data_IF_317488881267
#
_entry.id   IF_317488881267
#
_cell.length_a   1.000
_cell.length_b   1.000
_cell.length_c   1.000
_cell.angle_alpha   90.00
_cell.angle_beta   90.00
_cell.angle_gamma   90.00
#
_symmetry.space_group_name_H-M   'P 1'
#
loop_
_entity.id
_entity.type
_entity.pdbx_description
1 polymer ?
#
# COMPACT_ATOMS: atom_id res chain seq x y z
N UNK A 1 -0.17 20.22 -15.14
CA UNK A 1 0.09 18.93 -15.97
C UNK A 1 -0.75 18.01 -16.44
N UNK A 2 -1.12 17.65 -15.38
CA UNK A 2 -2.26 16.27 -14.80
C UNK A 2 -3.77 16.98 -15.01
N UNK A 3 -4.56 18.33 -15.03
CA UNK A 3 -5.42 18.84 -15.29
C UNK A 3 -6.50 17.77 -16.44
N UNK A 4 -5.79 17.70 -17.24
CA UNK A 4 -6.68 17.16 -18.46
C UNK A 4 -6.95 15.20 -18.04
N UNK A 5 -6.15 15.31 -17.19
CA UNK A 5 -6.52 13.26 -17.17
C UNK A 5 -6.78 12.88 -15.48
N UNK A 6 -7.32 13.99 -15.08
CA UNK A 6 -7.79 13.76 -13.67
C UNK A 6 -9.13 14.15 -13.18
N UNK A 7 -10.16 12.70 -12.64
CA UNK A 7 -11.11 13.59 -12.63
C UNK A 7 -11.17 12.73 -10.96
N UNK A 8 -11.82 13.55 -10.24
CA UNK A 8 -11.61 13.53 -8.67
C UNK A 8 -13.38 13.91 -8.42
N UNK A 9 -13.40 12.96 -7.79
CA UNK A 9 -14.68 12.88 -7.14
C UNK A 9 -15.20 13.84 -6.31
N UNK A 10 -16.60 14.73 -6.73
CA UNK A 10 -16.86 15.47 -5.93
C UNK A 10 -16.79 15.70 -4.23
N UNK A 11 -17.21 14.38 -3.82
CA UNK A 11 -16.62 14.59 -2.15
C UNK A 11 -15.60 14.88 -1.61
N UNK A 12 -14.42 14.07 -2.51
CA UNK A 12 -12.89 14.22 -2.31
C UNK A 12 -12.42 15.93 -2.69
N UNK A 13 -12.90 16.03 -3.69
CA UNK A 13 -12.59 17.43 -4.51
C UNK A 13 -12.76 18.53 -3.42
N UNK A 14 -13.97 18.49 -2.51
CA UNK A 14 -14.71 19.21 -1.24
C UNK A 14 -13.64 19.33 -0.23
N UNK A 15 -13.47 17.67 -0.07
CA UNK A 15 -12.58 17.45 1.34
C UNK A 15 -11.49 18.13 1.09
N UNK A 16 -10.29 18.22 0.02
CA UNK A 16 -9.11 18.42 -0.31
C UNK A 16 -9.33 20.08 0.13
N UNK A 17 -10.46 20.55 -0.57
CA UNK A 17 -10.44 22.04 -0.62
C UNK A 17 -10.69 22.92 0.55
N UNK A 18 -11.18 21.71 1.42
CA UNK A 18 -11.74 22.43 2.48
C UNK A 18 -10.68 21.65 3.82
N UNK A 19 -9.70 21.20 3.27
CA UNK A 19 -8.54 20.35 4.62
C UNK A 19 -9.55 19.84 5.27
N UNK A 20 -10.49 18.95 4.88
CA UNK A 20 -10.75 17.79 5.72
C UNK A 20 -9.99 16.13 5.62
N UNK A 21 -10.27 15.90 6.33
CA UNK A 21 -9.41 14.39 6.62
C UNK A 21 -9.66 13.82 5.13
N UNK A 22 -8.84 13.17 4.31
CA UNK A 22 -8.76 12.50 3.18
C UNK A 22 -7.25 11.33 3.36
N UNK A 23 -7.82 10.23 3.06
CA UNK A 23 -7.07 8.93 3.09
C UNK A 23 -6.76 8.33 1.66
N UNK A 24 -5.90 8.38 0.84
CA UNK A 24 -6.28 7.55 -0.64
C UNK A 24 -5.75 6.11 0.09
N UNK A 25 -6.27 5.24 -0.86
CA UNK A 25 -6.27 3.96 -1.33
C UNK A 25 -5.84 3.53 -2.54
N UNK A 26 -4.85 2.47 -2.58
CA UNK A 26 -4.52 2.30 -4.42
C UNK A 26 -5.41 1.21 -5.22
N UNK A 27 -5.46 0.90 -5.87
CA UNK A 27 -5.89 0.09 -6.66
C UNK A 27 -5.53 -1.59 -7.52
N UNK A 28 -4.07 -1.48 -7.36
CA UNK A 28 -3.16 -2.53 -7.21
C UNK A 28 -3.62 -3.94 -6.28
N UNK A 29 -3.83 -3.61 -5.72
CA UNK A 29 -4.55 -4.90 -4.69
C UNK A 29 -5.97 -5.15 -5.04
N UNK A 30 -6.63 -4.56 -5.26
CA UNK A 30 -7.65 -4.92 -6.91
C UNK A 30 -7.86 -5.66 -7.77
N UNK A 31 -6.96 -5.58 -8.81
CA UNK A 31 -6.42 -5.93 -9.94
C UNK A 31 -5.61 -7.46 -10.30
N UNK A 32 -4.68 -7.47 -8.89
CA UNK A 32 -3.62 -7.51 -9.28
C UNK A 32 -2.56 -8.34 -8.02
N UNK A 33 -3.71 -8.13 -7.06
CA UNK A 33 -3.30 -8.32 -5.30
C UNK A 33 -4.41 -9.30 -4.57
N UNK A 34 -5.30 -9.47 -5.01
CA UNK A 34 -6.57 -10.46 -4.47
C UNK A 34 -7.45 -10.93 -5.33
N UNK A 35 -7.85 -12.82 -5.38
CA UNK A 35 -8.85 -13.04 -6.24
C UNK A 35 -9.90 -12.32 -6.05
N UNK A 36 -10.47 -12.49 -7.45
CA UNK A 36 -12.27 -12.26 -7.52
C UNK A 36 -12.97 -12.98 -6.40
N UNK A 37 -14.03 -12.73 -5.83
CA UNK A 37 -14.61 -11.80 -5.22
C UNK A 37 -14.22 -11.13 -4.17
N UNK A 38 -13.18 -11.20 -3.65
CA UNK A 38 -12.48 -11.05 -2.02
C UNK A 38 -11.95 -9.35 -2.56
N UNK A 39 -11.62 -9.33 -3.87
CA UNK A 39 -10.98 -7.90 -4.45
C UNK A 39 -11.28 -6.86 -4.46
N UNK A 40 -13.10 -7.33 -4.46
CA UNK A 40 -13.91 -5.95 -4.84
C UNK A 40 -14.47 -5.95 -2.91
N UNK A 41 -14.67 -7.22 -2.47
CA UNK A 41 -15.25 -6.85 -1.04
C UNK A 41 -14.08 -5.97 -0.02
N UNK A 42 -13.28 -6.30 0.16
CA UNK A 42 -11.99 -5.62 0.36
C UNK A 42 -11.47 -4.45 -0.06
N UNK A 43 -11.72 -3.81 -1.35
CA UNK A 43 -11.69 -2.82 -1.65
C UNK A 43 -12.95 -1.84 -0.55
N UNK A 44 -14.00 -2.13 -1.07
CA UNK A 44 -15.43 -1.84 -0.56
C UNK A 44 -15.41 -1.66 1.24
N UNK A 45 -14.95 -2.61 1.94
CA UNK A 45 -14.71 -2.60 3.25
C UNK A 45 -13.50 -1.77 3.92
N UNK A 46 -12.65 -1.45 2.81
CA UNK A 46 -11.41 -0.37 3.18
C UNK A 46 -11.92 0.83 3.29
N UNK A 47 -12.97 0.89 2.40
CA UNK A 47 -13.81 2.32 1.92
C UNK A 47 -14.31 2.38 3.33
N UNK A 48 -14.91 1.72 3.53
CA UNK A 48 -16.18 1.90 4.86
C UNK A 48 -15.04 2.26 5.83
N UNK A 49 -13.84 1.37 6.11
CA UNK A 49 -13.10 1.35 7.46
C UNK A 49 -12.38 2.79 7.63
N UNK A 50 -11.98 3.36 6.25
CA UNK A 50 -11.74 5.02 6.37
C UNK A 50 -12.90 5.61 6.74
N UNK A 51 -14.57 5.79 6.34
CA UNK A 51 -15.25 6.51 6.34
C UNK A 51 -15.91 6.01 7.70
N UNK A 52 -16.07 5.07 8.64
CA UNK A 52 -16.54 4.63 9.90
C UNK A 52 -15.32 5.72 10.78
N UNK A 53 -14.06 5.85 10.46
CA UNK A 53 -12.79 6.54 11.54
C UNK A 53 -13.40 7.93 11.51
N UNK A 54 -14.45 8.59 10.58
CA UNK A 54 -14.82 10.31 10.43
C UNK A 54 -13.80 10.86 8.92
N UNK A 55 -13.01 10.11 8.29
CA UNK A 55 -11.98 10.45 7.04
C UNK A 55 -12.72 10.18 5.73
N UNK A 56 -12.28 10.98 4.98
CA UNK A 56 -13.08 10.06 3.19
C UNK A 56 -12.04 9.46 2.90
N UNK A 57 -12.14 8.51 2.27
CA UNK A 57 -11.94 7.37 1.02
C UNK A 57 -11.64 8.10 -0.31
N UNK A 58 -10.44 7.76 -0.24
CA UNK A 58 -10.03 8.42 -1.69
C UNK A 58 -9.16 7.25 -3.00
N UNK A 59 -9.97 6.34 -3.08
CA UNK A 59 -9.45 4.70 -3.88
C UNK A 59 -8.64 5.66 -5.40
N UNK A 60 -7.49 5.50 -6.37
CA UNK A 60 -7.13 5.91 -7.21
C UNK A 60 -7.12 5.11 -7.95
N UNK A 61 -7.17 4.77 -9.33
CA UNK A 61 -6.96 4.27 -10.79
C UNK A 61 -7.35 4.87 -11.41
N UNK A 62 -7.05 3.55 -12.51
CA UNK A 62 -7.04 4.50 -13.97
C UNK A 62 -7.95 3.92 -15.38
N UNK A 63 -9.41 4.46 -15.18
CA UNK A 63 -10.11 4.24 -16.26
C UNK A 63 -9.99 4.50 -17.30
N UNK A 64 -10.44 4.14 -18.58
CA UNK A 64 -9.78 4.40 -20.02
C UNK A 64 -9.29 5.28 -20.23
N UNK A 65 -8.11 5.83 -19.63
CA UNK A 65 -7.06 6.49 -19.78
C UNK A 65 -7.38 7.40 -18.77
N UNK A 66 -8.17 7.68 -18.41
CA UNK A 66 -8.75 8.93 -17.04
C UNK A 66 -7.67 8.55 -15.94
N UNK A 67 -7.33 9.56 -15.08
CA UNK A 67 -6.94 9.07 -13.72
C UNK A 67 -8.59 9.57 -12.55
N UNK A 68 -9.26 8.66 -12.13
CA UNK A 68 -9.91 8.81 -11.08
C UNK A 68 -9.24 8.78 -10.01
N UNK A 69 -9.95 9.67 -8.75
CA UNK A 69 -9.64 9.62 -7.39
C UNK A 69 -10.96 9.84 -6.74
N UNK A 70 -11.06 8.82 -5.98
CA UNK A 70 -12.43 8.48 -5.27
C UNK A 70 -13.10 7.66 -6.37
N UNK A 71 -12.98 6.33 -6.45
CA UNK A 71 -13.38 5.45 -7.23
C UNK A 71 -14.80 5.12 -6.82
N UNK A 72 -16.15 4.91 -8.17
CA UNK A 72 -17.32 4.40 -7.59
C UNK A 72 -17.35 3.19 -7.82
N UNK A 73 -18.43 2.70 -7.07
CA UNK A 73 -18.67 0.90 -7.43
C UNK A 73 -18.38 0.08 -8.81
N UNK A 74 -18.70 1.36 -9.74
CA UNK A 74 -18.89 0.24 -11.26
C UNK A 74 -17.38 0.41 -12.04
N UNK A 75 -16.06 1.43 -11.10
CA UNK A 75 -15.23 1.45 -11.10
C UNK A 75 -13.98 0.45 -10.76
N UNK A 76 -14.81 0.48 -9.65
CA UNK A 76 -14.26 -1.05 -8.73
C UNK A 76 -14.76 -2.02 -9.45
N UNK A 77 -15.23 -2.29 -10.21
CA UNK A 77 -15.99 -3.47 -10.61
C UNK A 77 -15.08 -3.67 -11.97
N UNK A 78 -15.00 -2.61 -12.72
CA UNK A 78 -14.05 -2.52 -13.83
C UNK A 78 -12.72 -2.98 -13.53
N UNK A 79 -12.19 -2.80 -12.37
CA UNK A 79 -10.89 -2.99 -12.29
C UNK A 79 -10.49 -4.70 -11.74
N UNK A 80 -11.54 -4.84 -10.83
CA UNK A 80 -11.91 -6.04 -10.29
C UNK A 80 -11.93 -7.03 -11.43
N UNK A 81 -12.81 -7.56 -12.17
CA UNK A 81 -13.41 -7.87 -13.19
C UNK A 81 -12.63 -8.15 -14.62
N UNK A 82 -12.12 -6.76 -14.97
CA UNK A 82 -11.42 -6.91 -16.35
C UNK A 82 -10.32 -7.99 -16.58
N UNK A 83 -9.63 -8.21 -17.88
CA UNK A 83 -8.81 -9.37 -17.84
C UNK A 83 -7.67 -8.74 -18.23
N UNK A 84 -7.98 -7.01 -18.47
CA UNK A 84 -6.99 -6.73 -19.17
C UNK A 84 -6.17 -4.96 -18.25
N UNK A 85 -6.33 -4.92 -17.07
CA UNK A 85 -6.27 -3.97 -16.46
C UNK A 85 -4.27 -4.06 -16.47
N UNK A 86 -3.95 -2.93 -16.47
CA UNK A 86 -2.66 -2.94 -16.47
C UNK A 86 -1.95 -2.75 -14.51
N UNK A 87 -1.21 -3.26 -14.63
CA UNK A 87 -0.09 -2.93 -12.73
C UNK A 87 0.96 -1.82 -13.49
N UNK A 88 0.54 0.07 -12.90
CA UNK A 88 0.99 0.98 -13.23
C UNK A 88 1.60 1.50 -12.00
N UNK A 89 3.03 1.82 -12.74
CA UNK A 89 4.06 2.78 -11.50
C UNK A 89 4.28 4.14 -12.41
N UNK A 90 5.28 4.60 -12.07
CA UNK A 90 5.77 6.56 -12.59
C UNK A 90 6.15 6.08 -13.87
N UNK A 91 7.14 4.87 -14.16
CA UNK A 91 7.78 4.61 -15.63
C UNK A 91 6.74 4.59 -16.72
N UNK A 92 5.79 4.31 -16.56
CA UNK A 92 4.50 3.08 -17.56
C UNK A 92 3.51 3.70 -17.24
N UNK A 93 2.69 4.71 -16.63
CA UNK A 93 1.85 5.43 -16.65
C UNK A 93 1.46 6.29 -17.71
N UNK A 94 2.04 7.07 -18.75
CA UNK A 94 1.96 7.91 -19.64
C UNK A 94 1.22 6.67 -20.57
N UNK A 95 1.40 5.39 -20.69
CA UNK A 95 1.24 4.28 -21.54
C UNK A 95 -0.28 4.02 -21.19
N UNK A 96 -0.82 4.25 -20.15
CA UNK A 96 -2.21 4.06 -20.21
C UNK A 96 -3.04 4.80 -20.43
N UNK A 97 -2.21 5.94 -20.48
CA UNK A 97 -3.11 7.14 -21.10
C UNK A 97 -3.18 7.17 -22.25
N UNK A 98 -2.18 7.24 -23.13
CA UNK A 98 -2.16 7.23 -24.28
C UNK A 98 -3.11 5.87 -25.26
N UNK A 99 -2.69 5.03 -24.30
CA UNK A 99 -3.44 3.60 -25.18
C UNK A 99 -4.77 3.43 -24.51
N UNK A 100 -5.64 4.60 -23.41
CA UNK A 100 -6.79 4.68 -23.12
C UNK A 100 -6.95 3.48 -21.90
N UNK A 101 -6.19 2.75 -21.61
CA UNK A 101 -5.99 1.51 -21.20
C UNK A 101 -6.68 1.90 -19.39
N UNK A 102 -7.69 0.64 -18.95
CA UNK A 102 -8.03 0.63 -17.35
C UNK A 102 -6.51 0.36 -17.08
N UNK A 103 -6.23 0.73 -15.69
CA UNK A 103 -4.68 0.63 -14.98
C UNK A 103 -4.88 0.74 -13.49
N UNK A 104 -4.64 -0.41 -12.44
CA UNK A 104 -4.46 -0.15 -11.91
C UNK A 104 -3.35 0.11 -11.03
N UNK A 105 -3.38 1.65 -9.90
CA UNK A 105 -2.11 2.00 -9.15
C UNK A 105 -1.58 1.55 -8.28
N UNK A 106 0.11 1.76 -8.40
CA UNK A 106 1.12 0.99 -7.54
C UNK A 106 1.01 1.90 -6.48
N UNK A 107 1.66 1.66 -4.97
CA UNK A 107 1.98 2.41 -4.11
C UNK A 107 2.92 3.78 -4.68
N UNK A 108 3.93 3.22 -5.06
CA UNK A 108 4.64 4.88 -5.86
C UNK A 108 3.51 5.55 -6.95
N UNK A 109 2.74 4.76 -7.69
CA UNK A 109 1.73 5.80 -8.78
C UNK A 109 0.93 6.73 -7.75
N UNK A 110 -0.24 5.96 -6.44
CA UNK A 110 -0.98 6.33 -6.10
C UNK A 110 -0.38 7.70 -5.04
N UNK A 111 0.79 7.31 -4.28
CA UNK A 111 1.79 8.35 -3.85
C UNK A 111 1.61 9.49 -4.75
N UNK A 112 2.45 9.40 -5.65
CA UNK A 112 2.73 10.82 -6.73
C UNK A 112 1.38 11.32 -6.90
N UNK A 113 0.80 10.73 -7.81
CA UNK A 113 -0.93 11.29 -7.78
C UNK A 113 -1.54 11.95 -6.64
N UNK A 114 -1.55 11.30 -5.48
CA UNK A 114 -2.08 12.08 -3.83
C UNK A 114 -1.76 12.84 -3.63
N UNK A 115 -0.37 12.98 -3.58
CA UNK A 115 0.57 14.10 -3.20
C UNK A 115 0.41 15.46 -3.88
N UNK A 116 0.28 15.35 -5.33
CA UNK A 116 0.24 16.03 -6.40
C UNK A 116 -1.36 17.20 -6.38
N UNK A 117 -2.54 16.19 -5.73
CA UNK A 117 -3.73 16.57 -5.37
C UNK A 117 -3.91 17.23 -3.89
N UNK A 118 -2.98 17.14 -2.97
CA UNK A 118 -2.71 17.13 -1.42
C UNK A 118 -3.43 16.55 -0.77
N UNK A 119 -3.55 15.46 -0.70
CA UNK A 119 -3.53 14.42 0.17
C UNK A 119 -2.52 13.71 0.30
N UNK A 120 -2.49 13.70 1.71
CA UNK A 120 -1.27 13.56 2.47
C UNK A 120 -1.51 12.20 3.57
N UNK A 121 -2.31 11.14 3.31
CA UNK A 121 -2.32 9.91 4.05
C UNK A 121 -2.92 9.33 2.86
N UNK A 122 -2.34 7.82 3.58
CA UNK A 122 -2.15 6.46 2.31
C UNK A 122 -2.17 5.27 3.19
N UNK A 123 -3.24 4.58 2.51
CA UNK A 123 -3.17 3.39 3.22
C UNK A 123 -3.15 2.24 2.46
N UNK A 124 -2.33 1.18 2.27
CA UNK A 124 -1.91 -0.54 1.75
C UNK A 124 -1.93 -1.55 2.51
N UNK A 125 -1.99 -2.62 2.37
CA UNK A 125 -1.29 -3.71 2.97
C UNK A 125 0.01 -3.41 3.35
N UNK A 126 0.65 -3.50 2.66
CA UNK A 126 2.44 -3.46 2.60
C UNK A 126 2.68 -2.84 1.38
N UNK A 127 4.14 -2.34 1.66
CA UNK A 127 4.59 -1.68 0.48
C UNK A 127 5.43 -2.34 -0.20
N UNK A 128 5.79 -2.06 -1.46
CA UNK A 128 7.04 -3.00 -2.08
C UNK A 128 8.10 -2.68 -1.50
N UNK A 129 9.75 -3.39 -1.64
CA UNK A 129 10.73 -3.29 -1.39
C UNK A 129 11.84 -4.02 -2.59
N UNK A 130 13.14 -4.06 -1.25
CA UNK A 130 13.94 -4.91 -1.87
C UNK A 130 13.30 -6.45 -1.94
N UNK A 131 13.59 -6.94 -3.53
CA UNK A 131 13.45 -8.20 -4.00
C UNK A 131 14.83 -9.52 -3.28
N UNK A 132 13.94 -10.80 -3.38
CA UNK A 132 14.80 -11.73 -2.60
C UNK A 132 15.97 -11.84 -3.99
N UNK A 133 17.33 -11.92 -3.57
CA UNK A 133 18.22 -12.27 -4.73
C UNK A 133 18.66 -11.12 -5.33
N UNK A 134 18.35 -9.82 -4.79
CA UNK A 134 19.05 -8.31 -5.22
C UNK A 134 20.34 -7.98 -5.65
N UNK A 135 21.23 -9.20 -5.06
CA UNK A 135 22.32 -8.74 -5.27
C UNK A 135 23.04 -9.67 -6.71
N UNK A 136 22.04 -10.17 -7.67
CA UNK A 136 22.22 -10.13 -8.73
C UNK A 136 21.19 -10.28 -10.02
N UNK A 137 20.29 -9.29 -9.53
CA UNK A 137 19.29 -8.79 -10.60
C UNK A 137 18.77 -7.46 -10.21
N UNK A 138 19.41 -6.54 -9.14
CA UNK A 138 19.40 -5.30 -9.01
C UNK A 138 17.63 -4.66 -8.97
N UNK A 139 17.03 -6.20 -8.34
CA UNK A 139 15.09 -5.76 -8.18
C UNK A 139 14.76 -5.18 -6.79
N UNK A 140 14.48 -3.60 -7.31
CA UNK A 140 14.37 -3.22 -6.41
C UNK A 140 12.86 -2.16 -6.15
N UNK A 141 12.15 -2.35 -5.62
CA UNK A 141 10.46 -1.46 -6.01
C UNK A 141 10.83 0.22 -6.16
N UNK A 142 10.26 0.50 -7.16
CA UNK A 142 9.86 2.17 -7.13
C UNK A 142 9.50 2.75 -6.12
N UNK A 143 8.35 1.67 -5.23
CA UNK A 143 7.94 2.41 -3.90
C UNK A 143 8.96 3.11 -3.16
N UNK A 144 10.29 2.63 -3.11
CA UNK A 144 11.42 2.86 -1.87
C UNK A 144 11.72 4.24 -2.58
N UNK A 145 11.79 4.33 -4.13
CA UNK A 145 12.76 5.81 -4.60
C UNK A 145 10.86 7.06 -4.43
N UNK A 146 9.92 6.54 -4.84
CA UNK A 146 8.73 7.57 -4.44
C UNK A 146 8.62 7.79 -3.13
N UNK A 147 8.94 6.98 -2.02
CA UNK A 147 8.80 7.28 -0.61
C UNK A 147 9.54 7.90 -0.43
N UNK A 148 10.81 8.22 -1.15
CA UNK A 148 12.26 9.05 -0.76
C UNK A 148 12.05 10.24 -0.69
N UNK A 149 11.48 10.88 -1.64
CA UNK A 149 11.38 11.84 -2.64
C UNK A 149 9.76 12.89 -2.40
N UNK A 150 8.60 12.21 -1.95
CA UNK A 150 7.24 12.51 -1.74
C UNK A 150 6.51 12.25 -0.19
N UNK A 151 6.31 13.49 -0.07
CA UNK A 151 5.75 13.59 1.42
C UNK A 151 4.31 12.87 1.17
N UNK A 152 4.50 11.70 1.88
CA UNK A 152 3.26 10.96 2.25
C UNK A 152 3.31 10.25 3.61
N UNK A 153 1.76 9.91 4.37
CA UNK A 153 2.04 9.59 5.79
C UNK A 153 1.15 8.42 5.55
N UNK A 154 2.34 6.96 5.05
CA UNK A 154 1.86 5.89 4.77
C UNK A 154 1.61 4.86 5.82
N UNK A 155 0.44 3.93 6.05
CA UNK A 155 -0.24 3.38 6.85
C UNK A 155 0.06 2.12 6.30
N UNK A 156 1.14 0.91 6.44
CA UNK A 156 0.84 -0.31 5.81
C UNK A 156 1.37 -1.75 7.51
N UNK A 157 1.40 -2.51 6.67
CA UNK A 157 1.40 -3.72 7.64
C UNK A 157 2.90 -4.40 7.34
N UNK A 158 4.19 -3.24 7.08
CA UNK A 158 5.58 -2.87 6.86
C UNK A 158 5.71 -3.71 4.81
N UNK A 159 7.07 -4.34 4.69
CA UNK A 159 7.02 -4.67 3.55
C UNK A 159 6.28 -6.16 3.15
N UNK A 160 6.00 -6.04 1.97
CA UNK A 160 5.34 -7.49 1.76
C UNK A 160 6.23 -8.39 1.98
N UNK A 161 5.83 -10.10 2.64
CA UNK A 161 7.11 -10.76 3.06
C UNK A 161 8.19 -11.66 2.23
N UNK A 162 7.20 -11.45 1.48
CA UNK A 162 7.91 -12.14 -0.05
C UNK A 162 9.33 -11.73 -0.36
N UNK A 163 9.40 -10.20 -0.22
CA UNK A 163 10.41 -9.28 -0.04
C UNK A 163 11.57 -9.80 0.62
N UNK A 164 12.75 -9.20 0.49
CA UNK A 164 14.03 -9.19 1.97
C UNK A 164 13.90 -7.64 2.55
N UNK A 165 13.35 -8.19 3.47
CA UNK A 165 12.63 -7.41 4.67
C UNK A 165 14.17 -6.65 5.15
N UNK A 166 14.99 -7.29 5.66
CA UNK A 166 15.87 -6.64 5.98
C UNK A 166 16.87 -5.61 4.93
N UNK A 167 16.85 -5.90 4.07
CA UNK A 167 18.08 -4.93 2.87
C UNK A 167 16.68 -3.67 2.80
N UNK A 168 15.10 -3.75 2.70
CA UNK A 168 14.33 -3.32 2.53
C UNK A 168 14.33 -2.01 3.75
N UNK A 169 14.41 -2.77 5.12
CA UNK A 169 14.44 -2.02 6.13
C UNK A 169 16.07 -1.03 6.14
N UNK A 170 17.27 -1.61 6.17
CA UNK A 170 18.09 -0.28 5.69
C UNK A 170 18.32 0.57 4.14
N UNK A 171 17.40 -0.07 3.64
CA UNK A 171 17.20 1.12 2.56
C UNK A 171 16.11 2.19 2.72
N UNK A 172 15.02 1.98 3.57
CA UNK A 172 14.12 3.07 4.45
C UNK A 172 15.23 3.96 5.07
N UNK A 173 15.95 3.59 5.53
CA UNK A 173 17.38 4.05 6.54
C UNK A 173 17.86 4.98 5.58
N UNK A 174 18.65 4.68 4.89
CA UNK A 174 19.62 5.10 3.51
C UNK A 174 19.20 6.30 2.78
N UNK A 175 17.35 6.44 2.43
CA UNK A 175 16.09 7.21 1.93
C UNK A 175 15.92 8.36 3.33
N UNK A 176 16.66 7.95 4.35
CA UNK A 176 15.93 9.22 5.34
C UNK A 176 14.37 8.83 5.57
N UNK A 177 13.63 7.36 5.13
CA UNK A 177 12.46 7.80 5.71
C UNK A 177 12.46 7.02 7.22
N UNK A 178 11.33 7.89 7.69
CA UNK A 178 11.09 7.44 9.19
C UNK A 178 9.99 6.49 9.59
N UNK A 179 10.59 5.58 10.03
CA UNK A 179 9.48 4.36 10.41
C UNK A 179 8.83 4.10 12.03
N UNK A 180 7.96 4.58 12.17
CA UNK A 180 6.89 4.33 13.30
C UNK A 180 6.17 3.80 13.37
N UNK A 181 5.72 2.94 14.29
CA UNK A 181 4.67 2.17 14.63
C UNK A 181 3.46 2.35 15.78
N UNK A 182 2.24 1.36 15.35
CA UNK A 182 2.02 1.33 16.50
C UNK A 182 1.07 -0.25 17.43
N UNK A 183 1.66 0.76 18.73
CA UNK A 183 1.22 -0.64 19.43
C UNK A 183 2.42 -2.29 19.59
N UNK A 184 3.39 -1.28 18.64
CA UNK A 184 4.83 -2.49 18.46
C UNK A 184 6.23 -1.83 18.47
N UNK A 185 6.89 -2.77 19.25
CA UNK A 185 8.48 -2.18 19.09
C UNK A 185 8.99 -2.44 17.37
N UNK A 186 8.59 -3.17 16.52
CA UNK A 186 9.14 -3.83 15.67
C UNK A 186 8.63 -3.40 14.60
N UNK A 187 8.70 -3.44 13.64
CA UNK A 187 8.51 -3.61 11.85
C UNK A 187 7.52 -4.84 11.58
N UNK A 188 6.02 -5.01 11.32
CA UNK A 188 6.10 -5.73 11.03
C UNK A 188 5.86 -6.83 9.72
N UNK A 189 5.63 -7.85 9.69
CA UNK A 189 6.36 -8.78 8.48
C UNK A 189 5.19 -9.43 7.74
N UNK A 190 4.24 -8.05 7.44
CA UNK A 190 3.02 -8.24 6.43
C UNK A 190 2.25 -9.52 7.59
N UNK A 191 2.62 -11.08 7.03
CA UNK A 191 1.42 -11.63 7.39
C UNK A 191 1.62 -12.42 9.12
N UNK A 192 2.84 -11.82 9.66
CA UNK A 192 3.24 -12.01 11.33
C UNK A 192 3.50 -11.03 11.83
N UNK A 193 3.17 -10.23 12.89
CA UNK A 193 3.24 -9.75 13.45
C UNK A 193 4.16 -9.10 13.80
N UNK A 194 5.45 -9.65 13.68
CA UNK A 194 6.64 -8.56 14.23
C UNK A 194 7.73 -9.28 13.70
N UNK A 195 8.40 -8.57 12.91
CA UNK A 195 10.40 -8.75 12.73
C UNK A 195 10.96 -7.96 13.85
N UNK A 196 12.36 -8.67 13.18
CA UNK A 196 13.27 -8.40 14.66
C UNK A 196 13.39 -6.40 14.22
N UNK A 197 13.64 -6.07 13.58
CA UNK A 197 13.63 -5.06 13.12
C UNK A 197 13.08 -3.33 13.69
N UNK A 198 13.79 -3.10 14.50
CA UNK A 198 13.28 -2.61 15.68
C UNK A 198 12.71 -0.35 14.93
N UNK A 199 12.04 -0.65 15.31
CA UNK A 199 11.24 1.18 14.65
C UNK A 199 12.17 1.73 15.31
N UNK A 200 11.89 3.30 15.21
CA UNK A 200 12.63 5.03 15.48
C UNK A 200 11.89 5.15 16.60
N UNK A 201 10.33 5.12 17.04
CA UNK A 201 9.58 5.05 17.85
C UNK A 201 7.97 4.26 17.41
N UNK A 202 7.74 3.71 18.80
CA UNK A 202 6.20 2.76 19.05
C UNK A 202 6.04 3.89 19.40
N UNK A 203 4.47 3.82 19.06
CA UNK A 203 3.33 5.40 19.84
C UNK A 203 2.71 4.52 20.47
N UNK A 204 1.83 4.84 21.34
CA UNK A 204 0.22 3.97 22.08
C UNK A 204 -0.71 4.77 21.96
N UNK A 205 -0.78 5.78 21.36
CA UNK A 205 -2.23 6.67 21.14
C UNK A 205 -2.00 7.24 19.79
N UNK A 206 -3.23 8.13 19.32
CA UNK A 206 -3.18 8.44 17.79
C UNK A 206 -2.60 9.95 17.67
N UNK A 207 -3.10 10.51 18.99
CA UNK A 207 -2.85 12.08 19.38
C UNK A 207 -1.47 11.83 19.28
N UNK A 208 -0.35 11.70 19.82
CA UNK A 208 1.03 11.64 19.72
C UNK A 208 1.75 11.43 18.41
N UNK A 209 1.29 10.36 17.57
CA UNK A 209 1.20 10.28 16.34
C UNK A 209 0.90 11.56 15.58
N UNK A 210 -0.66 12.25 15.25
CA UNK A 210 -0.83 13.21 14.95
C UNK A 210 0.22 14.70 15.21
N UNK A 211 0.41 14.64 16.58
CA UNK A 211 1.44 15.60 16.94
C UNK A 211 3.04 15.66 16.36
N UNK A 212 3.12 14.28 15.84
CA UNK A 212 4.52 13.82 15.83
C UNK A 212 4.41 14.32 14.08
N UNK A 213 3.71 13.81 13.20
CA UNK A 213 3.06 14.26 11.81
C UNK A 213 3.30 15.27 11.72
N UNK A 214 2.12 16.52 12.60
CA UNK A 214 2.18 18.12 12.27
C UNK A 214 3.59 19.11 12.45
N UNK A 215 4.73 18.04 13.50
CA UNK A 215 5.86 18.40 13.24
C UNK A 215 6.61 18.13 12.11
N UNK A 216 6.60 16.65 11.37
CA UNK A 216 7.13 16.49 10.34
C UNK A 216 6.74 17.43 8.94
N UNK A 217 5.38 18.02 9.27
CA UNK A 217 4.82 18.68 8.32
C UNK A 217 5.47 20.27 8.28
N UNK A 218 5.66 20.84 9.72
CA UNK A 218 6.26 22.31 9.42
C UNK A 218 7.77 22.27 9.47
N UNK A 219 8.38 20.70 9.67
CA UNK A 219 10.18 20.67 9.19
C UNK A 219 9.93 20.48 7.71
N UNK A 220 9.09 20.48 7.11
CA UNK A 220 8.92 20.59 5.52
C UNK A 220 9.60 19.32 4.99
N UNK A 221 9.80 18.16 5.54
CA UNK A 221 10.80 16.76 5.28
C UNK A 221 9.87 16.28 4.16
N UNK A 222 10.49 15.90 3.42
CA UNK A 222 10.14 15.42 2.25
C UNK A 222 9.78 13.92 1.65
N UNK A 223 10.41 13.19 2.63
CA UNK A 223 10.17 11.54 2.21
C UNK A 223 8.89 11.21 2.97
N UNK A 224 8.57 10.41 2.65
CA UNK A 224 7.39 9.50 3.08
C UNK A 224 7.59 9.25 4.66
N UNK A 225 6.41 9.39 5.40
CA UNK A 225 6.52 8.56 7.17
C UNK A 225 5.84 7.43 7.11
N UNK A 226 6.61 6.20 7.17
CA UNK A 226 5.83 4.56 6.95
C UNK A 226 5.72 4.30 8.47
N UNK A 227 4.00 4.53 8.89
CA UNK A 227 3.57 4.01 10.33
C UNK A 227 3.27 2.43 10.55
N UNK A 228 3.81 1.55 10.82
CA UNK A 228 3.55 0.20 10.97
C UNK A 228 2.29 0.13 11.57
N UNK A 229 1.47 -0.79 11.44
CA UNK A 229 0.44 -1.76 11.83
C UNK A 229 0.55 -2.78 11.74
N UNK A 230 0.43 -3.94 12.80
CA UNK A 230 0.46 -5.18 12.70
C UNK A 230 -1.04 -5.82 11.80
N UNK A 231 -0.23 -7.13 11.40
CA UNK A 231 -1.68 -7.49 11.44
C UNK A 231 -2.54 -8.24 12.18
N UNK A 232 -3.62 -8.24 12.31
CA UNK A 232 -4.20 -8.38 13.77
C UNK A 232 -3.92 -9.33 14.53
N UNK A 233 -3.80 -9.93 15.72
CA UNK A 233 -3.79 -10.91 16.64
C UNK A 233 -4.01 -12.32 16.06
N UNK A 234 -5.16 -12.10 15.81
CA UNK A 234 -6.61 -12.91 14.98
C UNK A 234 -6.40 -13.84 13.91
N UNK A 235 -5.38 -13.19 13.21
CA UNK A 235 -5.13 -13.30 11.83
C UNK A 235 -3.43 -13.44 11.60
N UNK A 236 -2.83 -13.57 12.77
CA UNK A 236 -1.28 -13.21 12.50
C UNK A 236 -1.00 -15.11 11.87
N UNK A 237 -0.11 -14.97 11.63
CA UNK A 237 0.47 -16.40 11.23
C UNK A 237 1.95 -16.55 11.79
N UNK A 238 2.44 -17.91 11.86
CA UNK A 238 3.57 -17.77 12.60
C UNK A 238 5.17 -17.82 11.39
N UNK A 239 5.94 -16.95 11.58
CA UNK A 239 6.85 -16.35 10.68
C UNK A 239 7.46 -17.39 10.17
N UNK A 240 7.85 -18.59 10.98
CA UNK A 240 8.42 -19.82 10.76
C UNK A 240 7.61 -20.34 9.57
N UNK A 241 6.19 -20.89 9.41
CA UNK A 241 5.55 -21.14 8.58
C UNK A 241 5.42 -20.19 7.06
N UNK A 242 5.52 -19.29 7.66
CA UNK A 242 5.42 -17.98 6.21
C UNK A 242 7.09 -18.29 5.86
N UNK A 243 8.04 -18.48 6.26
CA UNK A 243 9.26 -18.01 5.47
C UNK A 243 9.83 -19.11 4.50
N UNK A 244 8.71 -21.00 5.75
CA UNK A 244 8.79 -22.19 4.90
C UNK A 244 7.85 -21.87 3.67
N UNK A 245 7.02 -21.62 3.16
CA UNK A 245 6.38 -21.44 2.21
C UNK A 245 6.76 -20.65 1.07
N UNK A 246 7.08 -19.18 1.38
CA UNK A 246 7.79 -18.62 1.26
C UNK A 246 9.58 -19.03 -0.13
N UNK A 247 10.46 -20.05 0.58
CA UNK A 247 11.47 -20.24 0.05
C UNK A 247 11.06 -21.52 -0.69
N UNK A 248 9.60 -22.52 -0.68
CA UNK A 248 9.17 -23.45 -1.30
C UNK A 248 8.54 -22.78 -2.70
N UNK A 249 7.88 -21.15 -2.56
CA UNK A 249 7.02 -20.62 -3.67
C UNK A 249 8.15 -20.22 -4.25
N UNK A 250 9.47 -19.72 -4.05
CA UNK A 250 10.68 -19.40 -4.37
C UNK A 250 11.60 -20.57 -5.71
N UNK A 251 11.40 -21.36 -4.83
CA UNK A 251 12.11 -22.46 -5.41
C UNK A 251 11.33 -23.29 -6.99
N UNK A 252 9.81 -22.67 -6.42
CA UNK A 252 9.13 -23.27 -8.24
C UNK A 252 9.13 -21.97 -9.07
N UNK A 253 8.95 -21.18 -8.22
CA UNK A 253 9.10 -19.91 -9.17
C UNK A 253 10.54 -19.98 -10.21
N UNK A 254 11.73 -20.22 -10.17
CA UNK A 254 12.77 -20.57 -10.33
C UNK A 254 12.51 -21.79 -11.44
N UNK A 255 12.24 -22.54 -10.87
CA UNK A 255 11.95 -24.14 -11.69
C UNK A 255 11.11 -23.70 -13.17
N UNK A 256 10.69 -22.68 -12.77
CA UNK A 256 9.18 -22.20 -14.25
C UNK A 256 9.71 -21.25 -14.90
N UNK A 257 10.98 -20.87 -14.38
CA UNK A 257 11.68 -19.34 -15.16
C UNK A 257 10.51 -17.76 -14.87
N UNK A 258 10.32 -17.96 -13.73
CA UNK A 258 8.97 -16.62 -13.70
C UNK A 258 9.87 -15.28 -13.01
N UNK A 259 9.77 -14.35 -13.59
CA UNK A 259 10.69 -13.50 -13.00
C UNK A 259 9.75 -12.25 -13.34
N UNK A 260 10.20 -11.20 -12.85
CA UNK A 260 10.01 -9.14 -12.98
C UNK A 260 8.73 -9.29 -12.73
N UNK A 261 8.16 -8.39 -13.14
CA UNK A 261 6.53 -8.19 -12.56
C UNK A 261 5.69 -9.66 -12.58
N UNK A 262 5.81 -9.89 -12.72
CA UNK A 262 5.24 -11.92 -12.57
C UNK A 262 5.53 -12.64 -11.66
N UNK A 263 6.67 -12.18 -11.00
CA UNK A 263 7.28 -12.53 -10.15
C UNK A 263 6.25 -12.49 -8.65
N UNK A 264 6.02 -11.31 -8.42
CA UNK A 264 5.16 -10.86 -6.99
C UNK A 264 3.77 -11.87 -6.94
N UNK A 265 2.64 -11.69 -7.79
CA UNK A 265 1.43 -12.26 -8.36
C UNK A 265 1.79 -13.74 -8.15
N UNK A 266 2.41 -14.49 -8.84
CA UNK A 266 2.90 -15.80 -9.04
C UNK A 266 3.42 -16.14 -7.26
N UNK A 267 4.11 -15.45 -6.21
CA UNK A 267 4.50 -15.68 -5.22
C UNK A 267 3.23 -15.37 -4.35
N UNK A 268 2.88 -14.93 -4.24
CA UNK A 268 1.00 -14.03 -3.45
C UNK A 268 0.31 -15.64 -3.82
N UNK A 269 0.19 -15.96 -5.11
CA UNK A 269 -1.17 -17.08 -5.29
C UNK A 269 -0.55 -18.38 -5.18
N UNK A 270 0.97 -18.35 -4.79
CA UNK A 270 1.67 -19.77 -4.35
C UNK A 270 1.37 -20.28 -3.27
N UNK A 271 1.86 -18.84 -2.33
CA UNK A 271 1.44 -18.86 -1.13
C UNK A 271 0.26 -18.94 -0.40
N UNK A 272 -0.97 -18.44 -0.94
CA UNK A 272 -2.21 -18.90 -0.77
C UNK A 272 -2.63 -20.07 -1.19
N UNK A 273 -2.36 -20.77 -2.16
CA UNK A 273 -2.80 -22.24 -2.21
C UNK A 273 -1.60 -22.91 -1.21
N UNK A 274 -0.38 -22.40 -0.87
CA UNK A 274 0.11 -23.74 0.01
C UNK A 274 -0.09 -23.17 1.59
N UNK A 275 -1.17 -22.49 1.94
CA UNK A 275 -1.53 -21.53 3.24
C UNK A 275 -3.09 -22.52 3.33
N UNK A 276 -3.46 -23.29 2.45
CA UNK A 276 -5.05 -23.31 2.48
C UNK A 276 -6.23 -21.91 2.88
N UNK A 277 -5.19 -20.61 1.97
CA UNK A 277 -6.68 -19.73 2.09
C UNK A 277 -6.06 -18.66 3.33
N UNK A 278 -5.27 -19.35 4.55
CA UNK A 278 -4.78 -18.17 5.43
C UNK A 278 -3.91 -17.21 4.77
N UNK A 279 -3.09 -17.20 3.93
CA UNK A 279 -2.63 -15.74 4.10
C UNK A 279 -3.41 -14.51 2.75
N UNK A 280 -4.45 -14.88 2.17
CA UNK A 280 -5.45 -14.41 2.03
C UNK A 280 -6.38 -14.15 2.83
N UNK A 281 -6.63 -14.53 4.05
CA UNK A 281 -7.43 -13.98 5.32
C UNK A 281 -6.93 -12.97 5.77
N UNK A 282 -5.53 -13.26 6.42
CA UNK A 282 -4.56 -12.55 7.06
C UNK A 282 -4.60 -10.96 6.10
N UNK A 283 -3.77 -10.95 4.84
CA UNK A 283 -3.74 -10.10 4.21
C UNK A 283 -5.21 -9.09 3.96
N UNK A 284 -6.21 -9.89 3.80
CA UNK A 284 -7.71 -9.07 4.07
C UNK A 284 -7.48 -8.29 5.27
N UNK A 285 -7.63 -8.96 5.90
CA UNK A 285 -7.97 -8.04 7.19
C UNK A 285 -6.64 -7.28 8.07
N UNK A 286 -5.54 -7.19 7.67
CA UNK A 286 -4.71 -6.21 7.10
C UNK A 286 -4.91 -5.13 6.61
N UNK A 287 -5.60 -5.64 5.41
CA UNK A 287 -5.71 -4.09 4.43
C UNK A 287 -6.92 -3.12 5.27
N UNK A 288 -7.55 -3.78 5.52
CA UNK A 288 -9.02 -2.80 6.25
C UNK A 288 -8.09 -2.27 7.29
N UNK A 289 -7.55 -3.08 8.37
CA UNK A 289 -7.34 -2.66 9.85
C UNK A 289 -6.13 -1.36 9.27
N UNK A 290 -5.39 -1.08 8.34
CA UNK A 290 -4.49 -0.41 7.94
C UNK A 290 -5.11 1.15 7.19
N UNK A 291 -6.64 0.43 6.52
CA UNK A 291 -7.64 1.62 6.18
C UNK A 291 -7.93 2.21 7.27
N UNK A 292 -8.45 1.74 8.47
CA UNK A 292 -8.99 2.22 9.57
C UNK A 292 -8.13 3.01 10.74
N UNK A 293 -6.61 2.40 10.69
CA UNK A 293 -6.06 3.22 11.57
C UNK A 293 -5.75 4.46 10.15
N UNK A 294 -5.24 4.56 9.61
CA UNK A 294 -4.92 5.49 8.52
C UNK A 294 -6.14 6.40 8.38
N UNK A 295 -7.15 6.34 8.60
CA UNK A 295 -8.69 7.08 8.57
C UNK A 295 -8.45 7.79 10.17
N UNK A 296 -8.53 7.39 11.36
CA UNK A 296 -8.24 7.41 12.62
C UNK A 296 -6.90 8.55 12.51
N UNK A 297 -6.16 8.55 12.53
CA UNK A 297 -5.06 9.21 12.32
C UNK A 297 -5.01 10.53 11.50
N UNK A 298 -5.63 10.45 10.28
CA UNK A 298 -6.15 11.19 9.69
C UNK A 298 -7.20 12.13 9.90
N UNK A 299 -8.00 11.63 10.85
CA UNK A 299 -8.90 12.51 11.17
C UNK A 299 -8.26 13.31 11.82
N UNK A 300 -7.42 13.21 13.17
CA UNK A 300 -6.72 13.38 14.05
C UNK A 300 -5.45 14.71 14.17
N UNK A 301 -5.43 14.09 12.61
CA UNK A 301 -4.23 15.37 11.99
C UNK A 301 -5.13 16.23 11.63
N UNK A 302 -6.40 16.65 11.03
CA UNK A 302 -6.94 17.63 10.96
C UNK A 302 -7.88 18.04 11.81
N UNK A 303 -8.03 17.16 12.88
CA UNK A 303 -8.70 18.20 14.23
C UNK A 303 -7.96 19.26 14.56
#
# INVERSE_FOLDING_TARGET
MLNKYIKINPKVEDAIKNKKPVVALESTLISHGLPYPDNIKVANESIKAVEESGSIAATIGIINGEIKIGLDNNDIDILATSTNVQKVSLHNIALSFLNKQNAATTVAATINIASKIGISFFATGGIGGVHLGVEKNNDVSADLTELSRTRMFVVSSGAKSILDLEKTFEMLETYGIPRISFNSDFMPGFWYEETEFKVDKNFKNIDDISNYLKIIENLKHKSSVLIFNKVPDSKGLEKIQIEKWINQSVDKANSKNITGKELTPFLISEMNQLSNNKTLEANTALIINNALLAGKISKEFYS
#
